data_IF_497176843377
#
_entry.id   IF_497176843377
#
_cell.length_a   1.000
_cell.length_b   1.000
_cell.length_c   1.000
_cell.angle_alpha   90.00
_cell.angle_beta   90.00
_cell.angle_gamma   90.00
#
_symmetry.space_group_name_H-M   'P 1'
#
loop_
_entity.id
_entity.type
_entity.pdbx_description
1 polymer ?
#
# COMPACT_ATOMS: atom_id res chain seq x y z
N UNK A 1 58.46 -16.55 -25.69
CA UNK A 1 57.09 -16.64 -26.48
C UNK A 1 56.46 -15.65 -26.00
N UNK A 2 56.23 -14.61 -27.27
CA UNK A 2 55.99 -13.36 -27.46
C UNK A 2 54.32 -13.16 -27.70
N UNK A 3 53.53 -12.32 -26.80
CA UNK A 3 52.66 -11.80 -26.63
C UNK A 3 51.88 -11.26 -27.20
N UNK A 4 52.70 -10.47 -28.65
CA UNK A 4 52.33 -9.74 -29.39
C UNK A 4 51.87 -10.21 -30.84
N UNK A 5 51.98 -12.22 -31.03
CA UNK A 5 51.47 -12.95 -32.25
C UNK A 5 50.08 -12.71 -32.39
N UNK A 6 49.03 -12.48 -31.27
CA UNK A 6 47.70 -13.05 -31.49
C UNK A 6 46.76 -12.51 -31.87
N UNK A 7 47.16 -10.85 -32.35
CA UNK A 7 46.12 -9.47 -33.05
C UNK A 7 46.28 -9.44 -34.05
N UNK A 8 46.86 -10.48 -35.00
CA UNK A 8 47.20 -10.47 -36.64
C UNK A 8 46.34 -11.24 -37.31
N UNK A 9 45.51 -11.92 -37.12
CA UNK A 9 45.01 -12.67 -37.64
C UNK A 9 43.28 -13.10 -38.17
N UNK A 10 42.79 -11.31 -38.37
CA UNK A 10 41.28 -11.40 -38.86
C UNK A 10 41.31 -10.88 -40.18
N UNK A 11 41.03 -12.30 -41.17
CA UNK A 11 39.83 -12.06 -41.83
C UNK A 11 39.85 -13.43 -42.70
N UNK A 12 38.53 -13.49 -43.34
CA UNK A 12 38.18 -14.64 -44.25
C UNK A 12 37.50 -15.80 -44.08
N UNK A 13 36.42 -16.17 -43.56
CA UNK A 13 35.60 -17.14 -43.42
C UNK A 13 34.14 -17.25 -42.95
N UNK A 14 32.89 -17.30 -43.31
CA UNK A 14 31.71 -16.46 -43.36
C UNK A 14 31.27 -17.37 -41.87
N UNK A 15 30.51 -17.41 -40.55
CA UNK A 15 28.93 -17.39 -40.48
C UNK A 15 28.99 -16.52 -39.72
N UNK A 16 28.15 -15.57 -40.05
CA UNK A 16 27.46 -14.47 -39.41
C UNK A 16 26.69 -14.74 -38.07
N UNK A 17 27.37 -15.17 -36.90
CA UNK A 17 27.08 -15.70 -35.48
C UNK A 17 26.30 -13.92 -35.55
N UNK A 18 25.35 -14.22 -35.61
CA UNK A 18 24.41 -12.34 -34.94
C UNK A 18 25.10 -11.82 -33.85
N UNK A 19 26.20 -11.16 -33.26
CA UNK A 19 26.65 -10.47 -32.18
C UNK A 19 25.27 -10.08 -31.78
N UNK A 20 24.80 -10.48 -30.80
CA UNK A 20 23.76 -10.44 -29.73
C UNK A 20 24.14 -9.14 -28.93
N UNK A 21 23.99 -8.06 -29.72
CA UNK A 21 24.07 -6.83 -28.74
C UNK A 21 23.34 -7.14 -27.41
N UNK A 22 24.37 -7.77 -26.57
CA UNK A 22 24.22 -7.73 -24.92
C UNK A 22 24.24 -6.57 -24.72
N UNK A 23 23.02 -5.45 -24.18
CA UNK A 23 22.89 -4.44 -23.82
C UNK A 23 23.92 -4.44 -23.08
N UNK A 24 24.97 -3.35 -22.58
CA UNK A 24 25.62 -3.27 -21.66
C UNK A 24 25.16 -2.76 -20.08
N UNK A 25 25.74 -3.30 -18.98
CA UNK A 25 24.78 -3.05 -17.88
C UNK A 25 25.07 -2.10 -18.10
N UNK A 26 24.19 -1.65 -16.67
CA UNK A 26 23.44 -0.23 -16.44
C UNK A 26 24.49 0.56 -16.48
N UNK A 27 25.47 0.28 -15.01
CA UNK A 27 26.56 0.92 -14.68
C UNK A 27 27.35 1.34 -15.87
N UNK A 28 27.76 0.50 -16.61
CA UNK A 28 28.60 0.64 -17.46
C UNK A 28 28.39 1.55 -18.88
N UNK A 29 26.70 2.50 -18.64
CA UNK A 29 26.27 2.90 -19.68
C UNK A 29 26.01 4.40 -18.39
N UNK A 30 26.63 4.34 -17.36
CA UNK A 30 26.67 5.59 -16.52
C UNK A 30 25.41 5.80 -15.81
N UNK A 31 24.67 4.65 -15.79
CA UNK A 31 23.44 4.55 -15.02
C UNK A 31 23.54 4.24 -13.81
N UNK A 32 22.54 4.90 -12.71
CA UNK A 32 22.45 4.23 -11.67
C UNK A 32 21.07 3.10 -11.37
N UNK A 33 21.88 2.02 -11.19
CA UNK A 33 20.95 0.54 -10.81
C UNK A 33 19.55 0.84 -9.52
N UNK A 34 18.41 0.80 -9.73
CA UNK A 34 17.68 0.78 -8.93
C UNK A 34 16.67 -0.72 -8.50
N UNK A 35 17.15 -1.60 -8.02
CA UNK A 35 16.39 -2.72 -7.80
C UNK A 35 14.78 -2.13 -7.00
N UNK A 36 13.89 -2.59 -7.64
CA UNK A 36 11.97 -2.31 -6.82
C UNK A 36 11.86 -3.63 -6.83
N UNK A 37 11.49 -3.97 -4.87
CA UNK A 37 10.44 -5.24 -4.87
C UNK A 37 9.51 -4.90 -3.91
N UNK A 38 8.19 -5.69 -4.73
CA UNK A 38 7.21 -5.29 -4.37
C UNK A 38 5.45 -6.13 -3.52
N UNK A 39 5.37 -5.87 -2.55
CA UNK A 39 3.85 -6.93 -1.46
C UNK A 39 3.32 -6.97 -2.89
N UNK A 40 3.07 -6.71 -4.07
CA UNK A 40 2.18 -6.93 -4.86
C UNK A 40 2.28 -7.94 -5.84
N UNK A 41 1.33 -8.82 -6.08
CA UNK A 41 1.64 -9.30 -7.68
C UNK A 41 1.73 -8.39 -8.83
N UNK A 42 2.63 -9.54 -9.42
CA UNK A 42 2.89 -8.44 -10.95
C UNK A 42 1.20 -7.96 -11.76
N UNK A 43 1.38 -7.09 -12.15
CA UNK A 43 0.30 -6.13 -13.10
C UNK A 43 -1.32 -6.25 -12.71
N UNK A 44 -1.45 -6.66 -11.00
CA UNK A 44 -2.47 -6.69 -10.41
C UNK A 44 -3.38 -4.97 -10.02
N UNK A 45 -4.17 -4.65 -10.93
CA UNK A 45 -5.01 -3.64 -10.59
C UNK A 45 -4.53 -2.65 -9.93
N UNK A 46 -4.49 -1.67 -9.54
CA UNK A 46 -3.79 -0.55 -8.76
C UNK A 46 -2.73 -0.61 -7.93
N UNK A 47 -2.65 -1.76 -7.39
CA UNK A 47 -1.49 -1.86 -6.12
C UNK A 47 -0.31 -2.28 -7.18
N UNK A 48 -0.09 -3.50 -8.09
CA UNK A 48 0.59 -3.81 -9.01
C UNK A 48 0.73 -3.03 -9.92
N UNK A 49 0.05 -2.48 -10.52
CA UNK A 49 0.10 -1.98 -11.92
C UNK A 49 1.29 -0.11 -11.62
N UNK A 50 0.63 0.65 -10.66
CA UNK A 50 0.59 1.82 -9.58
C UNK A 50 2.11 1.61 -9.61
N UNK A 51 2.88 0.48 -8.86
CA UNK A 51 4.42 0.12 -9.01
C UNK A 51 5.21 0.39 -9.96
N UNK A 52 4.95 -0.54 -10.63
CA UNK A 52 5.24 -0.66 -11.97
C UNK A 52 5.83 1.06 -12.80
N UNK A 53 4.27 1.00 -12.44
CA UNK A 53 3.96 2.81 -13.24
C UNK A 53 5.36 3.81 -12.45
N UNK A 54 5.16 3.93 -11.50
CA UNK A 54 6.35 4.20 -10.61
C UNK A 54 7.56 4.03 -11.12
N UNK A 55 8.03 2.60 -11.27
CA UNK A 55 9.71 2.61 -12.07
C UNK A 55 9.53 2.81 -12.99
N UNK A 56 8.77 2.61 -14.05
CA UNK A 56 8.76 3.63 -15.17
C UNK A 56 8.60 5.00 -15.50
N UNK A 57 8.06 5.71 -14.71
CA UNK A 57 7.93 7.31 -14.19
C UNK A 57 9.29 7.81 -13.79
N UNK A 58 10.41 6.88 -13.13
CA UNK A 58 11.55 7.40 -12.36
C UNK A 58 12.31 7.31 -13.05
N UNK A 59 12.42 6.48 -14.21
CA UNK A 59 13.92 5.89 -15.47
C UNK A 59 12.97 7.32 -16.68
N UNK A 60 12.02 7.66 -16.71
CA UNK A 60 11.18 8.73 -17.57
C UNK A 60 12.00 10.21 -17.08
N UNK A 61 11.76 10.42 -15.83
CA UNK A 61 11.43 11.73 -15.02
C UNK A 61 13.26 11.71 -15.11
N UNK A 62 13.96 11.01 -14.99
CA UNK A 62 15.27 11.08 -14.81
C UNK A 62 16.33 11.19 -16.41
N UNK A 63 15.78 10.84 -17.25
CA UNK A 63 16.22 10.95 -18.68
C UNK A 63 16.93 9.29 -18.48
N UNK A 64 16.51 8.26 -18.35
CA UNK A 64 17.20 7.02 -17.90
C UNK A 64 18.59 7.32 -16.89
N UNK A 65 19.06 8.54 -16.01
CA UNK A 65 20.05 8.35 -15.49
C UNK A 65 19.88 7.04 -14.16
N UNK A 66 18.68 7.31 -14.00
CA UNK A 66 18.03 5.93 -13.05
C UNK A 66 17.69 4.74 -13.57
N UNK A 67 17.92 3.92 -13.63
CA UNK A 67 17.74 2.48 -14.24
C UNK A 67 16.87 1.37 -13.10
N UNK A 68 15.79 1.37 -12.94
CA UNK A 68 14.83 0.47 -12.19
C UNK A 68 14.57 -0.86 -12.84
N UNK A 69 14.39 -1.72 -11.94
CA UNK A 69 14.38 -2.81 -12.10
C UNK A 69 12.88 -3.79 -11.04
N UNK A 70 11.89 -3.48 -11.72
CA UNK A 70 10.49 -4.28 -10.85
C UNK A 70 10.87 -5.61 -10.79
N UNK A 71 10.63 -6.07 -9.36
CA UNK A 71 10.16 -6.95 -9.08
C UNK A 71 8.94 -7.16 -8.06
N UNK A 72 7.96 -7.79 -8.57
CA UNK A 72 6.77 -8.25 -8.12
C UNK A 72 6.65 -9.14 -6.66
N UNK A 73 5.69 -9.50 -5.97
CA UNK A 73 5.64 -10.40 -4.56
C UNK A 73 5.92 -11.95 -5.07
N UNK A 74 7.35 -12.78 -4.33
CA UNK A 74 7.75 -13.62 -4.89
C UNK A 74 8.78 -13.85 -5.64
N UNK A 75 8.91 -12.76 -6.80
CA UNK A 75 10.06 -13.10 -7.86
C UNK A 75 11.06 -12.48 -7.44
N UNK A 76 11.54 -11.95 -6.66
CA UNK A 76 12.82 -11.90 -6.21
C UNK A 76 13.08 -12.30 -4.48
N UNK A 77 11.82 -11.98 -3.50
CA UNK A 77 12.19 -12.10 -2.40
C UNK A 77 10.28 -12.47 -2.28
N UNK A 78 9.94 -12.96 -0.71
CA UNK A 78 8.96 -12.93 0.18
C UNK A 78 7.87 -11.56 -0.55
N UNK A 79 6.51 -11.69 -0.40
CA UNK A 79 5.49 -10.20 -0.23
C UNK A 79 6.05 -9.60 0.89
N UNK A 80 6.19 -10.35 2.29
CA UNK A 80 6.45 -10.14 3.75
C UNK A 80 8.19 -9.41 3.38
N UNK A 81 9.26 -9.86 3.36
CA UNK A 81 10.66 -9.85 3.33
C UNK A 81 11.08 -8.71 2.20
N UNK A 82 10.67 -7.66 1.63
CA UNK A 82 10.67 -6.63 0.54
C UNK A 82 11.04 -5.72 1.83
N UNK A 83 10.89 -5.81 2.94
CA UNK A 83 11.69 -4.64 4.22
C UNK A 83 12.79 -4.92 4.65
N UNK A 84 13.43 -5.66 5.20
CA UNK A 84 14.48 -6.58 5.39
C UNK A 84 15.15 -6.28 4.07
N UNK A 85 15.15 -6.69 3.17
CA UNK A 85 15.39 -6.31 2.03
C UNK A 85 16.24 -5.65 1.35
N UNK A 86 15.21 -4.68 1.76
CA UNK A 86 15.86 -2.56 1.11
C UNK A 86 16.77 -2.58 2.53
N UNK A 87 16.22 -2.62 3.67
CA UNK A 87 16.92 -2.17 4.88
C UNK A 87 18.43 -3.02 4.79
N UNK A 88 18.42 -4.08 4.58
CA UNK A 88 19.60 -4.77 4.17
C UNK A 88 20.48 -4.24 2.85
N UNK A 89 20.23 -3.94 2.38
CA UNK A 89 20.87 -2.94 1.00
C UNK A 89 20.76 -3.79 -0.84
N UNK A 90 20.57 -4.66 -0.09
CA UNK A 90 20.47 -6.22 -1.16
C UNK A 90 19.37 -5.64 -2.22
N UNK A 91 18.27 -4.98 -1.92
CA UNK A 91 17.09 -4.20 -2.89
C UNK A 91 17.68 -2.35 -2.61
N UNK A 92 17.31 -1.46 -3.76
CA UNK A 92 17.05 -0.60 -3.11
C UNK A 92 16.14 0.31 -2.92
N UNK A 93 14.88 0.26 -3.52
CA UNK A 93 13.65 0.25 -2.83
C UNK A 93 12.55 -0.67 -2.29
N UNK A 94 11.50 -0.32 -1.90
CA UNK A 94 9.98 -1.43 -2.18
C UNK A 94 8.74 -0.79 -2.36
N UNK A 95 7.95 -1.57 -2.39
CA UNK A 95 6.72 -1.09 -2.50
C UNK A 95 5.75 -1.44 -1.81
N UNK A 96 5.33 -0.60 -0.81
CA UNK A 96 4.43 -1.62 0.16
C UNK A 96 3.29 -0.86 0.74
N UNK A 97 2.23 -1.36 1.42
CA UNK A 97 1.98 -0.61 2.69
C UNK A 97 2.44 -0.92 4.08
N UNK A 98 3.00 0.29 4.88
CA UNK A 98 3.81 0.20 5.55
C UNK A 98 3.43 -0.62 6.73
N UNK A 99 1.93 -0.48 7.17
CA UNK A 99 1.66 -1.27 8.02
C UNK A 99 1.54 -2.60 8.05
N UNK A 100 2.24 -3.01 7.34
CA UNK A 100 2.80 -4.60 7.45
C UNK A 100 3.59 -5.22 8.57
N UNK A 101 4.30 -3.87 8.76
CA UNK A 101 6.11 -3.38 9.43
C UNK A 101 5.33 -2.95 10.75
N UNK A 102 3.90 -3.23 11.15
CA UNK A 102 3.69 -2.91 12.60
C UNK A 102 4.47 -3.58 13.59
N UNK A 103 5.02 -4.74 13.47
CA UNK A 103 5.68 -5.71 14.59
C UNK A 103 7.27 -5.40 14.88
N UNK A 104 7.35 -4.25 13.78
CA UNK A 104 8.47 -4.11 13.60
C UNK A 104 8.86 -2.27 14.22
N UNK A 105 7.90 -1.63 14.31
CA UNK A 105 7.33 -0.60 15.10
C UNK A 105 5.83 -0.27 14.61
N UNK A 106 5.00 -0.22 15.75
CA UNK A 106 3.44 0.37 15.70
C UNK A 106 3.16 1.45 14.71
N UNK A 107 4.28 2.49 14.94
CA UNK A 107 4.03 3.74 13.98
C UNK A 107 4.14 3.80 12.73
N UNK A 108 4.72 2.96 11.86
CA UNK A 108 4.51 2.54 10.60
C UNK A 108 2.37 2.14 10.02
N UNK A 109 2.11 1.74 11.21
CA UNK A 109 0.19 1.78 10.65
C UNK A 109 0.02 3.31 10.43
N UNK A 110 0.70 4.38 11.19
CA UNK A 110 0.13 5.61 10.86
C UNK A 110 0.96 5.89 9.43
N UNK A 111 2.09 5.75 8.79
CA UNK A 111 2.06 6.42 7.66
C UNK A 111 1.16 5.33 6.57
N UNK A 112 0.66 4.41 6.66
CA UNK A 112 -0.31 3.91 5.84
C UNK A 112 -1.64 4.11 6.38
N UNK A 113 -2.16 3.70 7.33
CA UNK A 113 -3.31 3.38 7.86
C UNK A 113 -4.03 2.86 9.14
N UNK A 114 -5.04 3.57 9.94
CA UNK A 114 -5.29 3.43 11.21
C UNK A 114 -7.05 3.26 11.45
N UNK A 115 -7.34 2.83 12.17
CA UNK A 115 -8.61 2.43 12.35
C UNK A 115 -9.17 3.36 12.44
N UNK A 116 -10.37 4.45 12.40
CA UNK A 116 -10.94 5.38 12.61
C UNK A 116 -10.16 6.87 11.98
N UNK A 117 -9.06 6.65 10.85
CA UNK A 117 -7.96 7.01 10.33
C UNK A 117 -8.55 8.30 9.96
N UNK A 118 -7.18 8.49 8.93
CA UNK A 118 -7.24 10.05 8.04
C UNK A 118 -7.86 9.40 6.37
N UNK A 119 -8.68 10.33 5.82
CA UNK A 119 -8.57 9.72 4.49
C UNK A 119 -7.79 10.18 3.33
N UNK A 120 -8.06 9.79 2.26
CA UNK A 120 -6.57 9.94 1.91
C UNK A 120 -6.68 11.75 1.49
N UNK A 121 -7.33 12.33 1.29
CA UNK A 121 -7.04 13.72 1.43
C UNK A 121 -6.27 14.22 2.70
N UNK A 122 -6.72 13.92 3.94
CA UNK A 122 -6.39 14.33 5.43
C UNK A 122 -4.91 13.48 5.61
N UNK A 123 -4.70 12.56 5.07
CA UNK A 123 -3.58 11.72 5.14
C UNK A 123 -2.42 12.72 4.55
N UNK A 124 -2.80 13.10 2.67
CA UNK A 124 -1.76 13.93 2.39
C UNK A 124 -1.84 15.55 3.22
N UNK A 125 -2.77 15.64 3.84
CA UNK A 125 -2.16 17.12 4.27
C UNK A 125 -1.42 16.68 5.76
N UNK A 126 -1.57 15.72 6.46
CA UNK A 126 -1.15 15.32 8.07
C UNK A 126 0.69 15.13 6.92
N UNK A 127 0.70 14.02 6.04
CA UNK A 127 2.46 13.98 5.88
C UNK A 127 2.91 14.99 5.51
N UNK A 128 2.55 16.17 4.35
CA UNK A 128 3.20 17.08 3.72
C UNK A 128 3.24 18.12 4.56
N UNK A 129 2.21 18.38 5.74
CA UNK A 129 1.78 20.22 6.13
C UNK A 129 1.76 19.96 7.51
N UNK A 130 1.76 18.50 8.22
CA UNK A 130 1.10 18.79 9.83
C UNK A 130 1.90 17.67 10.30
N UNK A 131 3.46 17.19 10.16
CA UNK A 131 4.93 16.75 10.80
C UNK A 131 4.79 15.10 10.68
N UNK A 132 3.60 14.55 9.82
CA UNK A 132 4.11 13.33 9.51
C UNK A 132 4.97 12.86 8.85
N UNK A 133 5.50 13.10 7.84
CA UNK A 133 7.08 12.95 7.20
C UNK A 133 7.96 13.08 7.77
N UNK A 134 8.12 14.56 8.72
CA UNK A 134 9.05 14.59 9.47
C UNK A 134 9.07 13.55 10.83
N UNK A 135 8.15 12.75 11.01
CA UNK A 135 7.93 11.79 12.33
C UNK A 135 8.53 10.22 11.58
N UNK A 136 7.75 10.44 10.20
CA UNK A 136 8.31 9.24 9.57
C UNK A 136 9.90 8.97 9.31
N UNK A 137 10.29 10.23 9.05
CA UNK A 137 11.85 10.24 8.74
C UNK A 137 12.70 9.85 10.04
N UNK A 138 12.11 10.21 11.26
CA UNK A 138 12.92 9.72 12.54
C UNK A 138 12.85 8.06 12.77
N UNK A 139 11.55 7.83 12.55
CA UNK A 139 10.97 5.93 12.45
C UNK A 139 11.84 5.53 11.83
N UNK A 140 11.87 5.92 10.32
CA UNK A 140 12.81 5.12 9.15
C UNK A 140 13.99 5.26 9.27
N UNK A 141 14.93 6.21 10.18
CA UNK A 141 15.86 6.41 10.45
C UNK A 141 17.19 5.32 11.16
N UNK A 142 16.36 4.58 12.39
CA UNK A 142 16.32 3.40 12.76
C UNK A 142 16.39 2.16 12.35
N UNK A 143 16.25 2.14 10.98
CA UNK A 143 16.15 1.26 10.07
C UNK A 143 16.88 1.59 8.91
N UNK A 144 17.41 2.59 8.50
CA UNK A 144 18.68 2.81 7.36
C UNK A 144 17.25 3.11 6.28
N UNK A 145 16.36 3.50 6.61
CA UNK A 145 15.45 3.56 5.55
C UNK A 145 15.06 5.18 5.36
N UNK A 146 14.77 5.65 3.82
CA UNK A 146 14.02 7.04 3.36
C UNK A 146 12.78 6.57 2.74
N UNK A 147 11.38 7.03 2.90
CA UNK A 147 10.24 6.74 1.84
C UNK A 147 9.61 8.58 1.77
N UNK A 148 8.53 8.11 1.16
CA UNK A 148 7.69 9.07 0.76
C UNK A 148 6.18 8.19 0.15
N UNK A 149 4.84 8.76 0.77
CA UNK A 149 3.83 8.45 -0.03
C UNK A 149 3.73 8.36 -1.68
N UNK A 150 3.81 6.80 -1.88
CA UNK A 150 3.10 6.66 -3.96
C UNK A 150 2.02 5.93 -3.93
N UNK A 151 0.90 6.14 -3.15
CA UNK A 151 -0.12 5.61 -3.36
C UNK A 151 -1.10 5.85 -2.09
N UNK A 152 -2.55 5.94 -2.99
CA UNK A 152 -3.30 5.71 -1.95
C UNK A 152 -5.01 4.61 -2.26
N UNK A 153 -5.38 4.19 -1.50
CA UNK A 153 -6.70 3.43 -2.27
C UNK A 153 -7.87 4.10 -1.86
N UNK A 154 -7.98 5.34 -1.32
CA UNK A 154 -9.28 6.10 -0.71
C UNK A 154 -9.79 4.85 0.55
N UNK A 155 -11.27 4.92 1.28
CA UNK A 155 -11.92 4.47 1.63
C UNK A 155 -12.04 3.11 1.84
N UNK A 156 -11.44 2.09 2.24
CA UNK A 156 -11.64 0.62 1.90
C UNK A 156 -13.17 -0.08 2.84
N UNK A 157 -13.47 -0.66 1.54
CA UNK A 157 -14.54 -1.63 2.78
C UNK A 157 -14.45 -2.51 3.67
N UNK A 158 -15.48 -2.47 4.98
CA UNK A 158 -15.62 -3.22 6.54
C UNK A 158 -14.79 -4.88 5.54
N UNK A 159 -15.37 -5.32 4.14
CA UNK A 159 -14.91 -6.77 4.04
C UNK A 159 -15.82 -7.70 3.52
N UNK A 160 -15.08 -8.64 3.70
CA UNK A 160 -16.33 -9.99 2.59
C UNK A 160 -16.47 -11.02 3.75
N UNK A 161 -17.59 -11.48 3.77
CA UNK A 161 -18.65 -12.31 5.01
C UNK A 161 -19.37 -13.50 4.43
N UNK A 162 -19.53 -14.41 4.99
CA UNK A 162 -20.41 -15.65 4.61
C UNK A 162 -21.20 -15.28 5.64
N UNK A 163 -21.68 -14.73 6.75
CA UNK A 163 -22.55 -13.94 7.63
C UNK A 163 -22.82 -13.17 8.36
N UNK A 164 -23.87 -12.81 8.39
CA UNK A 164 -24.33 -11.18 8.77
C UNK A 164 -23.62 -11.00 10.28
N UNK A 165 -22.87 -9.76 9.85
CA UNK A 165 -22.81 -9.09 11.72
C UNK A 165 -23.63 -8.43 12.05
N UNK A 166 -24.32 -8.95 12.82
CA UNK A 166 -25.59 -7.70 13.63
C UNK A 166 -25.10 -7.22 14.93
N UNK A 167 -24.25 -7.78 15.60
CA UNK A 167 -23.83 -7.13 16.93
C UNK A 167 -22.08 -8.08 17.11
N UNK A 168 -21.31 -6.72 17.94
CA UNK A 168 -20.23 -7.12 18.44
C UNK A 168 -19.38 -8.65 18.63
N UNK A 169 -20.61 -9.54 19.16
CA UNK A 169 -20.52 -11.25 19.38
C UNK A 169 -20.32 -11.99 18.11
N UNK A 170 -21.06 -11.05 17.13
CA UNK A 170 -20.88 -12.35 15.67
C UNK A 170 -19.47 -12.16 15.61
N UNK A 171 -18.63 -11.06 15.81
CA UNK A 171 -17.27 -11.26 15.29
C UNK A 171 -15.96 -11.95 15.93
N UNK A 172 -16.58 -12.99 17.24
CA UNK A 172 -15.95 -13.29 18.12
C UNK A 172 -15.79 -14.83 17.65
N UNK A 173 -14.57 -15.46 17.70
CA UNK A 173 -14.21 -16.75 17.00
C UNK A 173 -13.97 -16.88 15.42
N UNK A 174 -14.45 -15.98 14.47
CA UNK A 174 -14.24 -15.24 13.49
C UNK A 174 -12.66 -15.52 13.21
N UNK A 175 -12.39 -16.24 11.84
CA UNK A 175 -10.83 -16.54 11.48
C UNK A 175 -10.98 -15.17 10.20
N UNK A 176 -10.34 -14.19 10.31
CA UNK A 176 -10.42 -13.06 9.23
C UNK A 176 -8.71 -12.59 9.16
N UNK A 177 -8.65 -12.63 7.58
CA UNK A 177 -7.43 -12.17 6.81
C UNK A 177 -8.07 -10.11 7.15
N UNK A 178 -7.36 -9.54 8.06
CA UNK A 178 -6.97 -8.56 7.76
C UNK A 178 -5.62 -7.91 8.82
N UNK A 179 -4.89 -6.89 8.23
CA UNK A 179 -3.72 -6.54 8.42
C UNK A 179 -3.74 -5.39 9.23
N UNK A 180 -2.59 -4.79 9.41
CA UNK A 180 -2.08 -3.47 10.56
C UNK A 180 -2.77 -3.77 11.76
N UNK A 181 -3.07 -2.47 12.09
CA UNK A 181 -4.18 -2.21 13.84
C UNK A 181 -5.34 -2.53 13.27
N UNK A 182 -5.85 -2.51 12.24
CA UNK A 182 -7.30 -3.37 12.19
C UNK A 182 -7.48 -4.28 12.33
N UNK A 183 -6.31 -5.04 12.39
CA UNK A 183 -6.22 -6.39 12.87
C UNK A 183 -6.69 -6.44 14.33
N UNK A 184 -5.69 -5.72 14.86
CA UNK A 184 -5.27 -5.20 16.33
C UNK A 184 -6.97 -5.04 17.32
N UNK A 185 -7.51 -4.05 16.45
CA UNK A 185 -8.43 -3.72 16.86
C UNK A 185 -9.93 -4.83 16.64
N UNK A 186 -9.76 -5.80 15.85
CA UNK A 186 -10.85 -6.80 15.40
C UNK A 186 -10.42 -8.03 16.22
N UNK A 187 -8.41 -8.09 17.04
CA UNK A 187 -8.22 -9.09 17.80
C UNK A 187 -8.82 -8.71 19.58
N UNK A 188 -8.80 -7.33 19.66
CA UNK A 188 -9.75 -7.03 20.97
C UNK A 188 -10.78 -7.44 20.86
N UNK A 189 -12.00 -7.19 19.47
CA UNK A 189 -13.30 -8.55 19.37
C UNK A 189 -13.21 -9.71 19.90
N UNK A 190 -12.53 -10.77 19.64
CA UNK A 190 -12.29 -11.93 19.50
C UNK A 190 -12.26 -12.38 18.00
N UNK A 191 -11.62 -11.96 17.51
CA UNK A 191 -11.64 -12.08 15.66
C UNK A 191 -10.08 -12.72 15.98
N UNK A 192 -10.10 -14.04 15.58
CA UNK A 192 -8.83 -14.90 14.71
C UNK A 192 -8.24 -14.26 13.60
N UNK A 193 -7.41 -13.12 13.69
CA UNK A 193 -6.29 -12.26 12.69
C UNK A 193 -5.44 -13.52 11.90
N UNK A 194 -5.60 -13.54 10.81
CA UNK A 194 -4.70 -13.95 9.94
C UNK A 194 -4.01 -13.09 8.81
N UNK A 195 -2.42 -13.19 8.78
CA UNK A 195 -1.58 -12.56 8.14
C UNK A 195 -1.35 -13.36 7.02
N UNK A 196 -2.10 -12.87 5.56
CA UNK A 196 -1.65 -13.44 4.25
C UNK A 196 -1.80 -12.28 3.13
N UNK A 197 -0.11 -12.27 2.60
CA UNK A 197 -0.32 -11.58 1.18
C UNK A 197 -1.55 -11.67 0.46
N UNK A 198 -1.67 -10.54 -0.25
CA UNK A 198 -3.13 -10.39 -1.40
C UNK A 198 -3.36 -11.84 -2.35
N UNK A 199 -2.21 -12.16 -3.01
CA UNK A 199 -2.45 -13.73 -3.73
C UNK A 199 -3.01 -14.83 -2.93
N UNK A 200 -2.80 -15.06 -1.84
CA UNK A 200 -3.78 -15.93 -0.82
C UNK A 200 -4.77 -15.68 -0.58
N UNK A 201 -5.36 -14.94 -0.40
CA UNK A 201 -6.35 -14.70 0.33
C UNK A 201 -7.54 -15.73 -0.25
N UNK A 202 -7.85 -15.23 -1.73
CA UNK A 202 -8.99 -16.02 -2.22
C UNK A 202 -8.67 -17.89 -1.84
N UNK A 203 -7.90 -18.13 -2.36
CA UNK A 203 -7.83 -19.82 -1.58
C UNK A 203 -7.78 -20.48 -0.40
N UNK A 204 -7.54 -19.65 0.27
CA UNK A 204 -7.70 -19.47 1.76
C UNK A 204 -8.95 -18.98 2.30
N UNK A 205 -9.36 -18.51 1.31
CA UNK A 205 -11.29 -18.09 1.72
C UNK A 205 -12.26 -19.07 1.05
N UNK A 206 -11.92 -19.80 0.28
CA UNK A 206 -12.44 -20.82 -0.44
C UNK A 206 -12.24 -22.19 0.19
N UNK A 207 -11.14 -22.27 0.58
CA UNK A 207 -10.76 -23.92 1.18
C UNK A 207 -11.05 -23.96 2.65
N UNK A 208 -11.68 -22.52 3.05
CA UNK A 208 -12.12 -21.98 5.04
C UNK A 208 -11.16 -22.40 5.76
N UNK A 209 -9.80 -22.23 5.33
CA UNK A 209 -8.57 -21.60 6.08
C UNK A 209 -9.11 -20.62 7.11
N UNK A 210 -9.62 -19.32 6.11
CA UNK A 210 -10.15 -18.13 6.74
C UNK A 210 -11.92 -18.09 6.76
N UNK A 211 -12.46 -17.26 8.03
CA UNK A 211 -14.08 -17.63 7.38
C UNK A 211 -14.47 -15.91 6.98
N UNK A 212 -13.74 -15.22 6.67
CA UNK A 212 -13.70 -14.08 6.48
C UNK A 212 -12.44 -13.06 5.80
N UNK A 213 -12.86 -12.04 5.03
CA UNK A 213 -11.44 -11.21 4.69
C UNK A 213 -11.95 -9.64 4.39
N UNK A 214 -11.12 -8.96 4.65
CA UNK A 214 -10.61 -7.74 3.95
C UNK A 214 -10.00 -7.59 2.81
N UNK A 215 -9.70 -6.41 1.63
CA UNK A 215 -8.58 -6.38 0.93
C UNK A 215 -8.64 -4.60 1.19
N UNK A 216 -9.24 -4.16 -0.33
CA UNK A 216 -9.08 -2.82 -0.53
C UNK A 216 -10.47 -2.07 -1.28
N UNK A 217 -11.10 -2.61 -2.55
CA UNK A 217 -12.27 -1.82 -2.43
C UNK A 217 -13.18 -2.69 -4.10
N UNK A 218 -14.25 -2.72 -4.01
CA UNK A 218 -15.07 -3.04 -5.05
C UNK A 218 -14.26 -3.49 -6.45
N UNK A 219 -13.39 -2.67 -7.10
CA UNK A 219 -12.57 -2.66 -7.57
C UNK A 219 -11.54 -4.20 -8.05
N UNK A 220 -10.64 -3.90 -6.93
CA UNK A 220 -9.84 -4.94 -6.85
C UNK A 220 -10.34 -6.57 -6.21
N UNK A 221 -10.67 -6.52 -5.53
CA UNK A 221 -11.83 -7.36 -4.94
C UNK A 221 -12.55 -8.33 -5.98
N UNK A 222 -12.80 -7.43 -7.02
CA UNK A 222 -13.26 -8.20 -7.91
C UNK A 222 -12.16 -9.30 -8.91
N UNK A 223 -11.10 -8.66 -9.35
CA UNK A 223 -9.96 -9.39 -9.68
C UNK A 223 -9.35 -10.10 -8.77
N UNK A 224 -9.51 -10.34 -7.15
CA UNK A 224 -9.29 -11.38 -6.74
C UNK A 224 -10.33 -12.26 -6.53
N UNK A 225 -11.60 -12.14 -7.46
CA UNK A 225 -12.54 -13.35 -7.37
C UNK A 225 -13.18 -13.32 -5.94
N UNK A 226 -12.88 -12.89 -4.78
CA UNK A 226 -13.63 -12.67 -3.61
C UNK A 226 -15.02 -12.89 -3.68
N UNK A 227 -16.16 -12.22 -4.67
CA UNK A 227 -17.22 -12.47 -4.62
C UNK A 227 -17.55 -14.13 -4.94
N UNK A 228 -16.73 -14.66 -5.65
CA UNK A 228 -17.07 -16.08 -5.44
C UNK A 228 -16.95 -17.15 -4.37
N UNK A 229 -16.37 -16.44 -3.27
CA UNK A 229 -16.47 -16.87 -2.24
C UNK A 229 -16.77 -16.45 -1.03
N UNK A 230 -17.31 -15.30 -0.96
CA UNK A 230 -18.09 -14.77 0.01
C UNK A 230 -19.29 -14.19 -0.83
N UNK A 231 -20.20 -13.69 0.21
CA UNK A 231 -21.64 -13.15 -0.17
C UNK A 231 -22.29 -11.87 0.43
N UNK A 232 -21.64 -11.50 1.57
CA UNK A 232 -22.20 -10.05 2.12
C UNK A 232 -20.56 -9.35 2.20
N UNK A 233 -20.39 -7.76 1.72
CA UNK A 233 -19.89 -7.16 1.48
C UNK A 233 -20.24 -5.90 2.39
N UNK A 234 -19.21 -5.68 3.38
CA UNK A 234 -19.63 -4.85 4.11
C UNK A 234 -18.78 -3.75 4.02
N UNK A 235 -19.35 -1.88 4.29
CA UNK A 235 -19.24 -1.27 4.53
C UNK A 235 -19.65 0.41 4.91
N UNK A 236 -18.97 1.30 4.91
CA UNK A 236 -17.97 1.22 4.97
C UNK A 236 -17.05 0.68 6.01
N UNK A 237 -15.61 0.15 5.72
CA UNK A 237 -14.36 -0.20 6.87
C UNK A 237 -14.19 0.69 7.72
N UNK A 238 -14.05 0.53 8.94
CA UNK A 238 -13.81 1.45 10.13
C UNK A 238 -11.95 1.49 9.99
N UNK A 239 -11.79 -0.02 9.68
CA UNK A 239 -9.79 -0.44 9.47
C UNK A 239 -9.06 0.61 8.57
N UNK A 240 -9.15 1.33 7.72
CA UNK A 240 -8.55 1.43 6.72
C UNK A 240 -8.81 2.87 6.04
N UNK A 241 -9.64 4.11 6.63
CA UNK A 241 -10.64 5.17 5.84
C UNK A 241 -9.56 5.81 4.65
N UNK A 242 -8.15 5.49 4.76
CA UNK A 242 -7.37 6.16 3.42
C UNK A 242 -6.05 5.75 3.35
N UNK A 243 -6.00 4.49 3.14
CA UNK A 243 -4.50 3.68 3.41
C UNK A 243 -3.81 4.08 2.25
N UNK A 244 -2.64 4.72 2.53
CA UNK A 244 -1.19 5.36 1.92
C UNK A 244 -0.26 4.66 1.45
N UNK A 245 0.45 3.89 0.42
CA UNK A 245 1.34 3.22 0.23
C UNK A 245 2.58 4.15 0.12
N UNK A 246 3.70 3.56 0.22
CA UNK A 246 5.04 3.78 0.06
C UNK A 246 5.86 3.34 -0.87
N UNK A 247 6.64 4.21 -1.83
CA UNK A 247 8.04 4.59 -1.93
C UNK A 247 8.98 4.13 -1.15
N UNK A 248 9.79 3.01 -0.37
CA UNK A 248 10.81 3.43 0.55
C UNK A 248 11.95 2.70 0.29
N UNK A 249 13.07 3.46 0.45
CA UNK A 249 14.52 3.27 0.06
C UNK A 249 15.62 2.89 0.79
N UNK A 250 16.92 2.33 0.41
CA UNK A 250 17.64 2.29 1.42
C UNK A 250 18.17 3.65 1.38
N UNK A 251 18.93 4.40 2.57
CA UNK A 251 19.40 5.31 2.97
C UNK A 251 20.06 5.82 2.12
N UNK A 252 21.41 4.45 2.50
CA UNK A 252 22.65 4.99 2.31
C UNK A 252 22.98 4.97 0.83
N UNK A 253 21.91 4.22 -0.23
CA UNK A 253 21.70 4.59 -1.51
C UNK A 253 21.62 5.54 -1.98
N UNK A 254 20.05 6.29 -1.55
CA UNK A 254 19.39 7.18 -2.00
C UNK A 254 20.30 8.14 -1.38
N UNK A 255 20.89 8.65 -0.70
CA UNK A 255 21.74 10.01 -0.02
C UNK A 255 23.31 9.66 -0.99
N UNK A 256 23.16 8.41 -1.62
CA UNK A 256 24.86 8.59 -2.34
C UNK A 256 24.18 9.47 -3.92
N UNK A 257 22.68 9.72 -4.24
CA UNK A 257 22.46 10.05 -5.16
C UNK A 257 22.45 11.86 -5.85
N UNK A 258 22.86 12.21 -6.72
CA UNK A 258 22.93 13.66 -6.56
C UNK A 258 21.26 14.15 -6.31
N UNK A 259 21.33 15.13 -5.52
CA UNK A 259 19.98 16.12 -5.16
C UNK A 259 19.12 16.01 -6.16
N UNK A 260 19.27 15.98 -7.31
CA UNK A 260 18.21 16.46 -8.57
C UNK A 260 17.65 14.80 -8.59
N UNK A 261 18.79 13.79 -8.62
CA UNK A 261 17.78 11.98 -8.31
C UNK A 261 16.91 12.04 -7.34
N UNK A 262 17.38 12.55 -6.16
CA UNK A 262 16.72 12.44 -5.03
C UNK A 262 15.79 12.82 -5.33
N UNK A 263 15.38 14.49 -5.69
CA UNK A 263 14.32 14.90 -5.71
C UNK A 263 13.24 14.73 -7.52
N UNK A 264 14.11 13.78 -7.65
CA UNK A 264 12.91 13.27 -8.94
C UNK A 264 12.36 12.05 -8.81
N UNK A 265 12.90 11.43 -7.53
CA UNK A 265 12.24 10.35 -7.09
C UNK A 265 10.93 10.90 -6.30
N UNK A 266 11.60 11.72 -5.55
CA UNK A 266 10.32 11.96 -4.71
C UNK A 266 9.04 12.25 -5.42
N UNK A 267 9.32 13.61 -6.36
CA UNK A 267 8.28 14.20 -6.78
C UNK A 267 7.36 13.02 -7.77
N UNK A 268 8.09 11.86 -8.35
CA UNK A 268 7.99 10.52 -9.17
C UNK A 268 6.31 10.21 -7.71
N UNK A 269 7.48 9.79 -6.45
CA UNK A 269 6.25 9.12 -5.48
C UNK A 269 4.75 9.64 -5.34
N UNK A 270 4.80 11.55 -5.28
CA UNK A 270 4.18 12.06 -5.40
C UNK A 270 2.63 12.31 -5.83
N UNK A 271 3.40 12.28 -7.11
CA UNK A 271 2.55 12.03 -8.45
C UNK A 271 2.01 10.86 -8.96
N UNK A 272 2.92 9.79 -8.26
CA UNK A 272 2.01 8.29 -7.95
C UNK A 272 0.58 8.21 -6.91
N UNK A 273 1.59 8.96 -6.32
CA UNK A 273 0.24 8.81 -4.88
C UNK A 273 -1.29 9.66 -4.98
N UNK A 274 -0.65 10.63 -5.68
CA UNK A 274 -2.58 11.78 -6.63
C UNK A 274 -3.04 10.69 -7.64
N UNK A 275 -2.72 10.12 -8.62
CA UNK A 275 -2.93 9.03 -9.81
C UNK A 275 -3.44 8.09 -9.39
N UNK A 276 -2.44 7.08 -8.11
CA UNK A 276 -3.50 5.90 -7.62
C UNK A 276 -4.97 6.24 -7.03
N UNK A 277 -5.02 7.29 -6.33
CA UNK A 277 -6.23 7.64 -5.75
C UNK A 277 -7.09 7.80 -6.94
N UNK A 278 -6.83 8.58 -7.59
CA UNK A 278 -7.50 9.12 -9.04
C UNK A 278 -8.80 7.93 -9.67
N UNK A 279 -7.07 6.89 -9.76
CA UNK A 279 -7.50 5.75 -10.80
C UNK A 279 -8.66 4.63 -10.02
N UNK A 280 -8.55 4.60 -8.53
CA UNK A 280 -9.38 3.78 -7.41
C UNK A 280 -10.45 4.80 -7.81
N UNK A 281 -10.76 5.91 -7.37
CA UNK A 281 -11.86 6.45 -7.77
C UNK A 281 -12.48 6.44 -9.15
N UNK A 282 -11.87 6.56 -10.09
CA UNK A 282 -12.35 6.25 -11.85
C UNK A 282 -13.26 4.93 -11.36
N UNK A 283 -12.95 3.42 -10.85
CA UNK A 283 -13.01 2.31 -10.95
C UNK A 283 -13.82 1.66 -10.20
N UNK A 284 -13.64 2.29 -8.88
CA UNK A 284 -15.00 1.49 -7.73
C UNK A 284 -16.62 1.26 -8.03
N UNK A 285 -16.86 2.51 -8.19
CA UNK A 285 -17.69 2.88 -8.70
C UNK A 285 -18.53 1.72 -9.94
N UNK A 286 -17.97 1.50 -10.92
CA UNK A 286 -18.21 0.62 -12.02
C UNK A 286 -18.02 -0.72 -11.40
N UNK A 287 -16.74 -1.57 -10.52
CA UNK A 287 -16.89 -2.53 -10.53
C UNK A 287 -17.78 -2.86 -8.85
N UNK A 288 -18.16 -2.13 -8.25
CA UNK A 288 -19.49 -2.34 -7.15
C UNK A 288 -20.73 -2.53 -7.58
N UNK A 289 -20.93 -1.72 -8.93
CA UNK A 289 -22.30 -2.15 -9.90
C UNK A 289 -22.56 -3.59 -10.48
N UNK A 290 -21.15 -4.33 -11.04
CA UNK A 290 -20.85 -5.49 -11.44
C UNK A 290 -20.86 -6.42 -10.45
N UNK A 291 -20.45 -6.19 -8.98
CA UNK A 291 -20.47 -7.12 -7.58
C UNK A 291 -22.06 -7.21 -7.66
N UNK A 292 -22.61 -6.36 -7.42
CA UNK A 292 -23.75 -6.45 -7.32
C UNK A 292 -25.18 -6.79 -8.50
N UNK A 293 -24.82 -6.62 -9.30
CA UNK A 293 -25.70 -6.63 -10.77
C UNK A 293 -25.57 -7.91 -11.22
N UNK A 294 -24.06 -8.32 -11.46
CA UNK A 294 -24.06 -9.30 -12.27
C UNK A 294 -23.79 -11.00 -11.03
N UNK A 295 -23.12 -10.39 -9.81
CA UNK A 295 -22.49 -11.42 -9.59
C UNK A 295 -23.21 -11.50 -7.77
N UNK A 296 -24.13 -10.71 -7.75
CA UNK A 296 -25.49 -10.86 -6.44
C UNK A 296 -25.04 -10.25 -5.51
N UNK A 297 -23.83 -9.87 -5.04
CA UNK A 297 -23.12 -9.69 -3.32
C UNK A 297 -24.20 -8.63 -3.04
N UNK A 298 -24.49 -9.07 -1.20
CA UNK A 298 -25.36 -8.50 -0.95
C UNK A 298 -24.47 -6.93 0.00
N UNK A 299 -24.55 -5.86 -0.94
CA UNK A 299 -24.01 -5.04 0.61
C UNK A 299 -24.67 -5.18 1.83
N UNK A 300 -23.97 -4.66 2.72
CA UNK A 300 -24.38 -4.79 3.89
C UNK A 300 -23.39 -2.93 5.24
N UNK A 301 -23.97 -2.72 5.69
CA UNK A 301 -23.56 -1.75 6.93
C UNK A 301 -23.01 -2.46 8.17
N UNK A 302 -21.79 -2.31 8.71
CA UNK A 302 -22.62 -2.44 10.22
C UNK A 302 -22.82 -1.44 11.09
N UNK A 303 -23.71 -1.92 11.63
CA UNK A 303 -24.91 -1.23 12.30
C UNK A 303 -23.95 -0.29 13.89
N UNK A 304 -25.09 0.82 14.46
CA UNK A 304 -24.29 1.84 15.12
C UNK A 304 -23.78 0.78 16.37
N UNK A 305 -24.31 0.12 17.07
CA UNK A 305 -23.56 -1.14 17.95
C UNK A 305 -21.72 -1.57 17.65
N UNK A 306 -22.04 -2.18 16.45
CA UNK A 306 -21.03 -2.41 16.09
C UNK A 306 -19.57 -1.64 15.82
N UNK A 307 -20.26 -0.31 15.32
CA UNK A 307 -19.00 0.04 14.97
C UNK A 307 -18.71 1.41 16.13
N UNK A 308 -19.26 1.65 17.58
CA UNK A 308 -19.05 1.90 18.72
C UNK A 308 -18.35 1.03 19.13
N UNK A 309 -18.40 -0.47 18.87
CA UNK A 309 -17.57 -1.49 19.48
C UNK A 309 -15.74 -1.24 18.72
N UNK A 310 -16.13 -1.61 17.60
CA UNK A 310 -14.95 -0.73 16.62
C UNK A 310 -14.07 0.35 17.15
N UNK A 311 -14.35 1.36 17.94
CA UNK A 311 -14.19 2.61 18.39
C UNK A 311 -13.25 2.48 19.46
N UNK A 312 -14.41 1.73 20.25
CA UNK A 312 -13.75 1.59 21.96
C UNK A 312 -12.28 0.17 21.71
N UNK A 313 -12.70 -0.73 20.68
CA UNK A 313 -11.24 -1.44 20.48
C UNK A 313 -10.16 -0.88 20.15
N UNK A 314 -10.56 -0.25 19.49
CA UNK A 314 -9.08 1.04 18.47
C UNK A 314 -8.44 1.59 19.37
N UNK A 315 -9.29 2.45 20.45
CA UNK A 315 -9.12 3.34 21.39
C UNK A 315 -7.91 3.01 22.27
N UNK A 316 -8.07 1.25 22.85
CA UNK A 316 -7.42 0.40 23.69
C UNK A 316 -6.02 0.26 22.93
N UNK A 317 -6.40 -0.18 21.47
CA UNK A 317 -5.07 -0.36 20.72
C UNK A 317 -3.51 0.74 20.55
N UNK A 318 -5.07 2.20 20.65
CA UNK A 318 -4.04 3.46 20.93
C UNK A 318 -3.35 3.38 21.84
N UNK A 319 -3.72 3.55 22.95
CA UNK A 319 -3.42 3.12 24.43
C UNK A 319 -2.35 2.41 24.62
N UNK A 320 -2.29 1.59 24.07
CA UNK A 320 -0.88 0.26 23.83
C UNK A 320 -0.11 1.14 22.90
N UNK A 321 -0.18 1.50 21.59
CA UNK A 321 1.06 2.47 21.25
C UNK A 321 1.69 3.38 21.68
N UNK A 322 0.53 4.24 22.09
CA UNK A 322 1.28 5.56 22.96
C UNK A 322 2.75 5.06 24.01
N UNK A 323 2.55 3.87 24.99
CA UNK A 323 3.15 3.50 25.97
C UNK A 323 4.49 2.92 25.39
N UNK A 324 4.57 2.23 23.71
CA UNK A 324 5.70 2.15 22.86
C UNK A 324 6.85 2.45 23.04
N UNK A 325 6.62 3.93 22.27
CA UNK A 325 7.60 4.82 22.56
C UNK A 325 7.34 6.08 22.36
N UNK A 326 8.25 7.59 22.65
CA UNK A 326 8.25 8.46 23.24
C UNK A 326 7.52 9.05 21.56
N UNK A 327 8.07 8.64 20.55
CA UNK A 327 8.24 8.73 19.08
C UNK A 327 6.85 8.37 18.64
N UNK A 328 5.92 7.02 19.16
CA UNK A 328 4.82 6.46 18.82
C UNK A 328 3.87 6.92 19.27
N UNK A 329 4.09 7.75 20.88
CA UNK A 329 3.20 9.14 21.39
C UNK A 329 3.36 10.32 20.26
N UNK A 330 4.31 10.76 19.93
CA UNK A 330 4.41 12.14 18.56
C UNK A 330 3.51 11.79 17.92
N UNK A 331 3.80 10.71 17.27
CA UNK A 331 3.09 10.26 16.35
C UNK A 331 1.45 10.22 16.55
N UNK A 332 0.98 9.48 17.34
CA UNK A 332 -0.17 9.41 17.58
C UNK A 332 -0.78 10.81 18.05
N UNK A 333 0.03 11.84 18.76
CA UNK A 333 -0.78 13.17 19.00
C UNK A 333 -1.00 14.27 17.62
N UNK A 334 0.17 14.08 17.06
CA UNK A 334 0.13 14.86 15.48
C UNK A 334 -1.12 14.52 14.56
N UNK A 335 -1.15 12.64 14.71
CA UNK A 335 -2.38 12.04 14.13
C UNK A 335 -3.55 12.60 14.45
N UNK A 336 -4.13 12.63 15.94
CA UNK A 336 -5.33 12.84 16.39
C UNK A 336 -5.49 14.58 16.34
N UNK A 337 -4.40 15.27 16.12
CA UNK A 337 -4.51 17.06 15.96
C UNK A 337 -4.74 17.23 14.34
N UNK A 338 -4.18 16.29 13.87
CA UNK A 338 -4.77 16.17 11.90
C UNK A 338 -5.77 15.50 11.94
N UNK A 339 -6.51 14.62 12.60
CA UNK A 339 -7.65 13.94 12.38
C UNK A 339 -8.60 14.99 12.68
N UNK A 340 -8.48 15.59 13.85
CA UNK A 340 -9.50 17.06 14.08
C UNK A 340 -9.82 17.81 13.57
N UNK A 341 -8.52 18.27 13.32
CA UNK A 341 -8.68 19.74 12.38
C UNK A 341 -8.70 19.80 10.68
N UNK A 342 -8.47 18.69 9.81
CA UNK A 342 -8.59 18.39 8.74
C UNK A 342 -9.92 18.06 8.88
N UNK A 343 -10.23 16.95 9.81
CA UNK A 343 -11.82 16.51 9.48
C UNK A 343 -12.88 17.38 9.91
N UNK A 344 -12.74 17.98 10.86
CA UNK A 344 -13.34 19.24 10.92
C UNK A 344 -14.07 19.95 9.39
N UNK A 345 -12.63 20.73 9.03
CA UNK A 345 -12.94 21.59 8.05
C UNK A 345 -13.66 20.44 6.84
N UNK A 346 -13.09 19.18 6.41
CA UNK A 346 -13.90 18.47 5.62
C UNK A 346 -15.21 18.40 5.66
N UNK A 347 -15.66 18.14 6.89
CA UNK A 347 -16.98 17.79 7.28
C UNK A 347 -18.27 19.17 7.05
N UNK A 348 -17.47 20.18 7.04
CA UNK A 348 -18.38 21.29 6.89
C UNK A 348 -17.83 21.78 5.36
N UNK A 349 -17.32 21.24 4.69
CA UNK A 349 -17.01 21.91 3.09
C UNK A 349 -17.57 20.55 2.04
N UNK A 350 -16.10 20.02 1.58
CA UNK A 350 -16.24 18.45 0.69
C UNK A 350 -17.68 17.74 1.12
N UNK A 351 -17.72 17.67 2.41
CA UNK A 351 -18.22 16.26 2.81
C UNK A 351 -19.71 16.49 2.65
N UNK A 352 -19.88 17.88 3.02
CA UNK A 352 -21.27 18.38 3.11
C UNK A 352 -22.00 18.72 1.82
N UNK A 353 -21.10 19.49 1.32
CA UNK A 353 -21.27 20.15 -0.30
C UNK A 353 -21.40 18.68 -1.41
N UNK A 354 -20.52 17.43 -0.94
CA UNK A 354 -20.69 16.24 -1.88
C UNK A 354 -22.73 15.78 -1.54
N UNK A 355 -22.75 15.65 -0.16
CA UNK A 355 -23.84 15.30 0.70
C UNK A 355 -25.30 15.70 -0.25
N UNK A 356 -24.81 17.21 -0.09
CA UNK A 356 -26.58 18.28 -0.57
C UNK A 356 -26.53 17.90 -2.14
N UNK A 357 -25.09 17.92 -2.65
CA UNK A 357 -25.31 17.99 -4.12
C UNK A 357 -26.24 16.65 -4.79
N UNK A 358 -25.44 15.36 -4.08
CA UNK A 358 -26.10 14.17 -4.81
C UNK A 358 -27.38 14.02 -4.25
N UNK A 359 -28.07 14.41 -3.04
CA UNK A 359 -29.44 14.67 -2.63
C UNK A 359 -30.36 15.47 -3.62
N UNK A 360 -29.73 16.70 -4.27
CA UNK A 360 -30.60 17.22 -4.92
C UNK A 360 -30.69 16.49 -6.56
N UNK A 361 -29.54 16.10 -6.60
CA UNK A 361 -29.48 15.42 -8.33
C UNK A 361 -30.05 13.75 -8.11
N UNK A 362 -30.44 13.33 -7.25
CA UNK A 362 -31.00 11.64 -7.23
C UNK A 362 -29.58 10.94 -7.23
N UNK A 363 -28.34 11.20 -6.91
CA UNK A 363 -27.67 10.10 -6.87
C UNK A 363 -27.57 9.45 -5.16
N UNK A 364 -28.18 8.22 -5.13
CA UNK A 364 -27.84 6.73 -4.29
C UNK A 364 -26.83 6.54 -4.66
#
# INVERSE_FOLDING_TARGET
MDRRSFLKTSAIGGSAVAASSLAAPAVAQGRTPMVIVSTWPRDFPGLGTSAQRLAVLIEEATDGAIAPEYYAAGERVGAFDVFDEVAAGNAQAFHAADYYWQGVHPSFSYVCSVPFGLTALEQNAFMHYMGGQELWDELADDYGLKGWLAGNTGCQPGGWFNREINSPEDLRGLRMRIPGIGGSMMSQLGVSVVSLPGGQIYENLVSGAIDATEWVGPWNDYFLNLHQAARYYYNPGAQEPGPALSLTMNKSWLTSLPSWQQRAIQACCHMENDRMMAEYNANNGRYLDMLIRDHGIQMREFNDEVFEAFGEASEAVFDEIRQHSDLANRMHEAFVTARAEVGRWLSISEQEFAFKRNRVLGID
#
